data_IF_110904389419
#
_entry.id   IF_110904389419
#
_cell.length_a   1.000
_cell.length_b   1.000
_cell.length_c   1.000
_cell.angle_alpha   90.00
_cell.angle_beta   90.00
_cell.angle_gamma   90.00
#
_symmetry.space_group_name_H-M   'P 1'
#
loop_
_entity.id
_entity.type
_entity.pdbx_description
1 polymer ?
#
# COMPACT_ATOMS: atom_id res chain seq x y z
N UNK A 1 -0.46 -12.26 14.75
CA UNK A 1 -0.63 -11.33 15.94
C UNK A 1 -1.08 -11.73 17.43
N UNK A 2 -1.13 -11.88 18.31
CA UNK A 2 -1.50 -12.45 19.60
C UNK A 2 -2.76 -11.72 19.60
N UNK A 3 -2.59 -10.12 19.63
CA UNK A 3 -3.92 -10.12 20.06
C UNK A 3 -4.46 -9.19 18.64
N UNK A 4 -5.26 -9.84 18.36
CA UNK A 4 -6.34 -9.39 17.49
C UNK A 4 -7.06 -8.30 17.05
N UNK A 5 -7.40 -6.99 17.99
CA UNK A 5 -7.90 -5.84 18.34
C UNK A 5 -6.30 -5.20 17.75
N UNK A 6 -5.25 -5.59 18.08
CA UNK A 6 -3.94 -4.53 17.33
C UNK A 6 -3.46 -4.94 16.07
N UNK A 7 -3.98 -6.22 15.52
CA UNK A 7 -3.90 -6.71 14.34
C UNK A 7 -5.10 -5.57 13.38
N UNK A 8 -6.47 -6.04 14.11
CA UNK A 8 -7.49 -4.86 12.73
C UNK A 8 -7.33 -3.36 13.11
N UNK A 9 -6.54 -2.72 14.43
CA UNK A 9 -6.26 -1.50 14.45
C UNK A 9 -4.73 -0.79 12.79
N UNK A 10 -3.99 -1.89 12.97
CA UNK A 10 -2.87 -1.93 11.84
C UNK A 10 -3.66 -2.14 10.82
N UNK A 11 -4.55 -3.01 10.46
CA UNK A 11 -5.15 -2.81 8.70
C UNK A 11 -6.15 -2.28 8.36
N UNK A 12 -6.76 -1.67 9.64
CA UNK A 12 -7.35 -0.44 9.35
C UNK A 12 -6.90 0.83 8.99
N UNK A 13 -5.63 1.23 9.83
CA UNK A 13 -4.85 2.01 9.42
C UNK A 13 -4.46 2.28 7.94
N UNK A 14 -3.40 0.75 7.44
CA UNK A 14 -2.74 0.79 6.34
C UNK A 14 -4.54 0.69 5.19
N UNK A 15 -5.10 0.17 5.03
CA UNK A 15 -6.52 0.09 4.16
C UNK A 15 -6.86 1.61 3.86
N UNK A 16 -6.95 2.57 4.95
CA UNK A 16 -7.59 3.74 4.86
C UNK A 16 -6.34 4.94 4.52
N UNK A 17 -4.98 4.27 4.27
CA UNK A 17 -4.07 5.03 3.98
C UNK A 17 -3.81 4.57 2.45
N UNK A 18 -4.31 3.78 1.80
CA UNK A 18 -4.63 2.95 0.53
C UNK A 18 -5.95 3.55 -0.26
N UNK A 19 -7.32 4.16 0.83
CA UNK A 19 -8.52 3.90 0.35
C UNK A 19 -8.45 5.64 0.00
N UNK A 20 -7.89 6.33 0.61
CA UNK A 20 -8.21 8.13 0.84
C UNK A 20 -7.50 8.40 -0.30
N UNK A 21 -6.33 8.31 -0.70
CA UNK A 21 -6.15 8.95 -1.56
C UNK A 21 -6.81 8.33 -3.28
N UNK A 22 -7.08 6.87 -3.49
CA UNK A 22 -8.04 6.20 -4.63
C UNK A 22 -9.30 6.83 -4.84
N UNK A 23 -10.25 7.23 -3.63
CA UNK A 23 -11.22 7.52 -3.67
C UNK A 23 -11.25 9.63 -3.94
N UNK A 24 -10.15 10.12 -3.73
CA UNK A 24 -9.93 11.50 -3.55
C UNK A 24 -9.96 11.99 -4.45
N UNK A 25 -8.68 11.22 -5.52
CA UNK A 25 -8.50 11.22 -6.93
C UNK A 25 -9.76 11.00 -7.93
N UNK A 26 -10.79 10.57 -7.11
CA UNK A 26 -12.07 10.42 -8.57
C UNK A 26 -12.37 11.86 -8.42
N UNK A 27 -12.04 12.97 -7.48
CA UNK A 27 -13.57 13.67 -6.97
C UNK A 27 -12.27 15.24 -7.74
N UNK A 28 -11.13 15.02 -6.93
CA UNK A 28 -9.61 16.22 -7.40
C UNK A 28 -8.71 15.49 -8.01
N UNK A 29 -8.68 15.00 -9.23
CA UNK A 29 -7.57 14.31 -9.68
C UNK A 29 -5.99 15.20 -9.77
N UNK A 30 -6.32 16.68 -10.14
CA UNK A 30 -5.38 17.43 -10.04
C UNK A 30 -4.46 17.45 -8.86
N UNK A 31 -5.15 16.95 -7.72
CA UNK A 31 -4.18 17.09 -6.57
C UNK A 31 -3.19 15.46 -6.48
N UNK A 32 -3.48 14.36 -7.18
CA UNK A 32 -2.47 13.45 -7.04
C UNK A 32 -2.12 13.07 -8.16
N UNK A 33 -2.07 13.70 -9.22
CA UNK A 33 -1.32 13.55 -10.42
C UNK A 33 0.23 14.20 -10.41
N UNK A 34 0.00 15.00 -9.47
CA UNK A 34 1.20 15.57 -9.72
C UNK A 34 2.49 14.41 -8.64
N UNK A 35 1.65 13.51 -7.96
CA UNK A 35 2.78 12.24 -7.15
C UNK A 35 3.41 11.19 -8.31
N UNK A 36 2.85 11.08 -9.48
CA UNK A 36 3.65 10.21 -10.58
C UNK A 36 4.89 10.63 -10.96
N UNK A 37 5.60 9.60 -11.30
CA UNK A 37 7.28 9.91 -12.07
C UNK A 37 6.83 10.70 -13.37
N UNK A 38 7.36 11.29 -13.65
CA UNK A 38 7.09 12.49 -15.04
C UNK A 38 7.12 11.31 -16.21
N UNK A 39 7.92 10.15 -16.29
CA UNK A 39 8.40 8.84 -17.01
C UNK A 39 6.66 7.93 -17.49
N UNK A 40 6.35 7.85 -16.35
CA UNK A 40 5.15 7.09 -16.00
C UNK A 40 3.94 8.05 -16.58
N UNK A 41 3.58 9.50 -16.51
CA UNK A 41 3.28 10.69 -16.87
C UNK A 41 3.33 10.62 -18.57
N UNK A 42 4.06 10.79 -19.30
CA UNK A 42 4.54 11.09 -20.18
C UNK A 42 4.52 10.19 -20.97
N UNK A 43 4.69 8.51 -20.33
CA UNK A 43 4.30 7.56 -21.45
C UNK A 43 2.48 7.14 -21.42
N UNK A 44 1.51 8.05 -20.79
CA UNK A 44 0.52 7.51 -20.75
C UNK A 44 0.17 8.59 -21.60
N UNK A 45 0.35 9.99 -21.73
CA UNK A 45 0.03 10.81 -22.35
C UNK A 45 -1.08 11.54 -21.83
N UNK A 46 -2.00 11.76 -23.20
CA UNK A 46 -3.63 11.97 -22.82
C UNK A 46 -4.76 11.46 -22.68
N UNK A 47 -3.75 9.57 -21.54
CA UNK A 47 -4.43 8.87 -20.82
C UNK A 47 -3.77 8.83 -19.06
N UNK A 48 -3.34 9.97 -18.98
CA UNK A 48 -2.84 10.38 -17.38
C UNK A 48 -3.88 10.20 -16.27
N UNK A 49 -5.18 10.47 -16.53
CA UNK A 49 -6.34 10.04 -15.98
C UNK A 49 -6.76 8.55 -15.93
N UNK A 50 -6.30 7.93 -16.82
CA UNK A 50 -6.69 6.51 -17.05
C UNK A 50 -5.49 6.04 -15.72
N UNK A 51 -4.23 6.35 -15.96
CA UNK A 51 -3.31 6.20 -15.09
C UNK A 51 -3.34 6.32 -13.86
N UNK A 52 -3.98 7.36 -13.31
CA UNK A 52 -4.62 7.39 -11.72
C UNK A 52 -5.25 6.55 -11.69
N UNK A 53 -6.86 6.43 -12.30
CA UNK A 53 -7.63 5.84 -11.63
C UNK A 53 -7.41 4.31 -11.97
N UNK A 54 -6.36 3.69 -12.72
CA UNK A 54 -6.45 2.19 -12.41
C UNK A 54 -4.72 2.06 -11.36
N UNK A 55 -4.18 3.16 -10.83
CA UNK A 55 -3.35 3.07 -9.71
C UNK A 55 -4.15 2.95 -8.62
N UNK A 56 -5.48 3.65 -8.36
CA UNK A 56 -6.42 3.75 -7.54
C UNK A 56 -6.90 2.94 -7.57
N UNK A 57 -7.35 2.04 -8.28
CA UNK A 57 -8.51 0.65 -8.18
C UNK A 57 -7.20 0.16 -7.63
N UNK A 58 -6.29 -0.21 -8.19
CA UNK A 58 -5.18 -1.09 -7.70
C UNK A 58 -5.13 -1.10 -5.81
N UNK A 59 -5.33 0.07 -5.70
CA UNK A 59 -5.11 1.09 -4.24
C UNK A 59 -6.12 0.10 -2.85
N UNK A 60 -7.36 0.59 -4.05
CA UNK A 60 -8.95 0.12 -3.56
C UNK A 60 -8.70 -1.70 -3.01
N UNK A 61 -8.21 -2.33 -4.25
CA UNK A 61 -8.39 -3.56 -4.07
C UNK A 61 -7.43 -4.44 -3.45
N UNK A 62 -5.91 -3.51 -3.15
CA UNK A 62 -5.33 -3.62 -2.10
C UNK A 62 -5.70 -3.23 -0.56
N UNK A 63 -6.26 -2.74 -0.77
CA UNK A 63 -7.02 -2.01 0.90
C UNK A 63 -8.22 -2.96 1.64
N UNK A 64 -9.17 -3.02 0.45
CA UNK A 64 -10.07 -4.13 0.66
C UNK A 64 -9.62 -5.54 1.21
N UNK A 65 -8.89 -5.97 0.15
CA UNK A 65 -7.99 -7.16 0.76
C UNK A 65 -7.29 -7.48 2.00
N UNK A 66 -6.74 -6.13 2.70
CA UNK A 66 -6.11 -6.24 3.66
C UNK A 66 -7.33 -6.11 4.95
N UNK A 67 -8.39 -5.76 4.48
CA UNK A 67 -9.66 -5.45 5.84
C UNK A 67 -10.50 -7.22 5.45
N UNK A 68 -10.21 -7.79 4.46
CA UNK A 68 -10.97 -8.71 4.19
C UNK A 68 -10.19 -10.02 5.92
N UNK A 69 -8.90 -10.03 5.51
CA UNK A 69 -7.80 -10.48 6.10
C UNK A 69 -7.39 -11.79 5.89
N UNK A 70 -7.81 -12.19 4.45
CA UNK A 70 -7.33 -13.30 3.90
C UNK A 70 -6.37 -13.53 3.38
N UNK A 71 -5.16 -14.25 3.60
CA UNK A 71 -4.13 -14.76 3.20
C UNK A 71 -3.06 -12.88 3.49
N UNK A 72 -2.80 -12.27 4.37
CA UNK A 72 -2.63 -10.94 4.38
C UNK A 72 -1.56 -10.76 4.63
N UNK A 73 -0.38 -11.67 4.71
CA UNK A 73 1.07 -11.82 3.70
C UNK A 73 1.02 -11.21 2.16
N UNK A 74 0.31 -11.69 1.57
CA UNK A 74 0.29 -11.14 0.12
C UNK A 74 -0.19 -9.64 -0.08
N UNK A 75 -1.35 -8.91 0.34
CA UNK A 75 -1.43 -7.70 0.33
C UNK A 75 -1.08 -6.77 1.33
N UNK A 76 -0.15 -7.18 2.09
CA UNK A 76 0.67 -6.56 3.16
C UNK A 76 1.62 -6.38 2.56
N UNK A 77 2.69 -6.86 1.68
CA UNK A 77 3.65 -6.95 1.09
C UNK A 77 3.58 -6.27 -0.06
N UNK A 78 2.65 -5.95 -0.79
CA UNK A 78 2.16 -5.48 -2.24
C UNK A 78 1.95 -3.96 -1.81
N UNK A 79 1.15 -3.66 -0.59
CA UNK A 79 1.03 -2.43 0.37
C UNK A 79 2.69 -1.61 0.15
N UNK A 80 3.30 -2.57 0.83
CA UNK A 80 4.53 -2.36 1.43
C UNK A 80 5.58 -1.98 0.31
N UNK A 81 5.65 -2.29 -0.70
CA UNK A 81 6.01 -2.64 -1.77
C UNK A 81 5.67 -0.98 -2.86
N UNK A 82 3.96 -0.91 -2.78
CA UNK A 82 3.73 0.65 -3.13
C UNK A 82 3.98 1.34 -2.39
N UNK A 83 4.21 1.77 -0.96
CA UNK A 83 5.08 2.77 -0.34
C UNK A 83 6.32 3.21 -0.49
N UNK A 84 7.17 2.03 -0.57
CA UNK A 84 8.72 1.62 -0.98
C UNK A 84 9.05 2.92 -2.05
N UNK A 85 7.61 2.70 -3.09
CA UNK A 85 7.47 3.29 -4.39
C UNK A 85 7.43 4.65 -4.38
N UNK A 86 6.19 4.72 -3.94
CA UNK A 86 5.91 6.30 -3.81
C UNK A 86 6.98 7.18 -2.99
N UNK A 87 7.83 6.33 -1.69
CA UNK A 87 8.66 7.06 -0.92
C UNK A 87 9.56 7.43 -2.12
N UNK A 88 10.06 6.52 -2.63
CA UNK A 88 11.86 6.76 -3.39
C UNK A 88 11.13 7.63 -4.28
N UNK A 89 10.29 7.40 -5.70
CA UNK A 89 9.87 8.65 -5.98
C UNK A 89 9.01 9.93 -5.94
N UNK A 90 9.09 10.35 -4.53
CA UNK A 90 8.53 11.38 -4.51
C UNK A 90 9.24 11.91 -2.66
N UNK A 91 10.78 11.74 -2.87
CA UNK A 91 11.40 12.39 -1.62
C UNK A 91 11.40 13.87 -1.70
N UNK A 92 11.28 14.76 -2.62
CA UNK A 92 11.15 15.85 -3.29
C UNK A 92 10.27 16.58 -2.44
N UNK A 93 8.77 15.92 -2.18
CA UNK A 93 7.75 16.09 -1.11
C UNK A 93 7.34 15.67 -0.24
N UNK A 94 9.02 15.38 0.89
CA UNK A 94 9.17 14.94 2.05
C UNK A 94 8.23 15.11 3.29
N UNK A 95 7.66 16.80 3.21
CA UNK A 95 6.93 16.99 4.07
C UNK A 95 5.37 16.96 4.06
N UNK A 96 5.21 16.10 2.38
CA UNK A 96 4.05 15.48 2.51
C UNK A 96 3.73 13.85 2.83
N UNK A 97 4.83 13.30 2.48
CA UNK A 97 5.19 11.93 2.43
C UNK A 97 6.15 11.40 3.83
N UNK A 98 6.14 12.02 4.08
CA UNK A 98 7.17 11.57 5.69
C UNK A 98 6.19 10.25 6.39
N UNK A 99 4.78 10.53 6.40
CA UNK A 99 3.28 9.69 6.59
C UNK A 99 3.48 8.56 6.34
N UNK A 100 4.05 8.74 5.11
CA UNK A 100 4.23 7.22 4.13
C UNK A 100 4.93 6.59 4.82
N UNK A 101 6.35 6.58 5.58
CA UNK A 101 7.00 5.93 6.07
C UNK A 101 6.67 5.26 7.45
N UNK A 102 5.63 5.82 7.91
CA UNK A 102 5.03 5.32 9.03
C UNK A 102 3.94 4.25 8.72
N UNK A 103 3.54 4.27 7.15
CA UNK A 103 2.13 3.45 6.78
C UNK A 103 2.95 2.26 6.53
N UNK A 104 4.51 2.36 5.62
CA UNK A 104 5.36 1.70 5.73
C UNK A 104 5.88 0.54 6.43
N UNK A 105 6.10 1.20 7.98
CA UNK A 105 6.24 0.32 9.37
C UNK A 105 5.07 -0.52 9.34
N UNK A 106 4.05 0.04 9.11
CA UNK A 106 2.41 -0.66 9.77
C UNK A 106 2.49 -2.17 8.83
N UNK A 107 2.81 -1.94 7.32
CA UNK A 107 2.42 -2.77 6.55
C UNK A 107 3.71 -3.48 6.63
N UNK A 108 4.89 -3.30 6.79
CA UNK A 108 5.28 -4.40 7.17
C UNK A 108 5.54 -4.99 8.27
N UNK A 109 5.12 -4.40 9.39
CA UNK A 109 4.55 -5.22 10.50
C UNK A 109 2.95 -6.34 10.50
N UNK A 110 2.29 -5.90 9.44
CA UNK A 110 1.57 -6.78 8.89
C UNK A 110 2.17 -7.54 8.12
N UNK A 111 3.20 -7.85 6.92
CA UNK A 111 3.87 -8.67 6.45
C UNK A 111 4.59 -9.99 7.04
N UNK A 112 5.49 -9.04 8.29
CA UNK A 112 6.17 -9.97 9.11
C UNK A 112 5.67 -10.73 9.48
N UNK A 113 4.19 -10.66 10.60
CA UNK A 113 3.52 -11.04 11.17
C UNK A 113 2.59 -12.21 10.74
N UNK A 114 2.39 -12.44 8.74
CA UNK A 114 1.50 -13.54 8.37
C UNK A 114 2.90 -13.98 7.68
N UNK A 115 3.64 -13.59 7.68
CA UNK A 115 4.80 -14.53 6.93
C UNK A 115 4.65 -15.95 7.10
N UNK A 116 4.74 -16.43 5.97
CA UNK A 116 4.78 -18.47 5.92
C UNK A 116 5.38 -18.65 6.77
N UNK A 117 5.67 -19.36 7.58
CA UNK A 117 6.38 -20.54 8.60
C UNK A 117 6.90 -21.84 7.94
N UNK A 118 8.05 -22.09 7.13
CA UNK A 118 8.22 -23.68 7.06
C UNK A 118 8.61 -23.99 8.23
N UNK A 119 7.63 -24.83 8.32
CA UNK A 119 7.69 -25.73 9.39
C UNK A 119 8.85 -26.51 8.96
N UNK A 120 9.73 -26.46 9.79
CA UNK A 120 11.55 -26.96 9.79
C UNK A 120 11.02 -28.40 10.17
N UNK A 121 10.41 -29.75 9.40
CA UNK A 121 10.51 -31.11 9.80
C UNK A 121 11.13 -31.53 10.70
N UNK A 122 11.03 -31.74 12.01
CA UNK A 122 12.22 -32.37 12.79
C UNK A 122 12.01 -33.56 12.67
N UNK A 123 12.24 -34.63 11.31
CA UNK A 123 12.57 -35.81 10.81
C UNK A 123 14.25 -35.98 11.03
N UNK A 124 14.83 -36.13 12.38
CA UNK A 124 16.06 -36.74 12.76
C UNK A 124 16.29 -36.50 13.88
N UNK A 125 15.45 -37.18 14.93
CA UNK A 125 16.46 -38.00 15.84
C UNK A 125 15.58 -39.47 16.61
#
# INVERSE_FOLDING_TARGET
>A
MENKKVEWLLRAGVAFAFLYPAISAVFNPFAWIGYFPVFLTSLAGEHTDWLLHLFGLSEVIIALWILIGKRIFIPASLASIYLIGIILFNIPQMDVIFRDISILAMSLALAVSYMPRKEITREAV
#
